data_IF_387498492525
#
_entry.id   IF_387498492525
#
_cell.length_a   1.000
_cell.length_b   1.000
_cell.length_c   1.000
_cell.angle_alpha   90.00
_cell.angle_beta   90.00
_cell.angle_gamma   90.00
#
_symmetry.space_group_name_H-M   'P 1'
#
loop_
_entity.id
_entity.type
_entity.pdbx_description
1 polymer ?
#
# COMPACT_ATOMS: atom_id res chain seq x y z
N UNK A 1 12.63 -20.08 11.21
CA UNK A 1 11.80 -19.35 11.85
C UNK A 1 11.06 -18.60 12.82
N UNK A 2 12.23 -18.58 14.28
CA UNK A 2 12.02 -17.63 15.09
C UNK A 2 12.59 -16.24 14.79
N UNK A 3 14.11 -16.29 13.66
CA UNK A 3 14.52 -15.17 12.91
C UNK A 3 13.56 -14.68 12.22
N UNK A 4 13.08 -15.29 10.79
CA UNK A 4 12.29 -14.92 10.17
C UNK A 4 11.22 -14.11 10.39
N UNK A 5 10.62 -14.97 11.66
CA UNK A 5 9.41 -14.13 12.26
C UNK A 5 9.52 -12.57 13.09
N UNK A 6 11.37 -12.57 13.40
CA UNK A 6 11.20 -11.40 14.36
C UNK A 6 11.34 -10.08 12.90
N UNK A 7 11.99 -10.81 12.14
CA UNK A 7 12.40 -9.84 10.74
C UNK A 7 10.69 -9.34 9.97
N UNK A 8 10.14 -10.19 9.76
CA UNK A 8 9.06 -9.95 9.33
C UNK A 8 8.22 -9.06 9.89
N UNK A 9 8.22 -9.39 11.68
CA UNK A 9 7.30 -8.26 12.39
C UNK A 9 8.20 -6.99 12.62
N UNK A 10 9.35 -6.74 12.59
CA UNK A 10 9.67 -5.55 12.58
C UNK A 10 9.38 -4.76 11.03
N UNK A 11 9.61 -5.32 10.01
CA UNK A 11 8.73 -4.87 8.49
C UNK A 11 7.09 -4.44 8.67
N UNK A 12 6.52 -5.50 9.32
CA UNK A 12 5.03 -5.81 9.58
C UNK A 12 4.90 -4.29 10.01
N UNK A 13 5.66 -3.75 11.20
CA UNK A 13 5.48 -2.61 12.26
C UNK A 13 5.59 -1.27 11.69
N UNK A 14 6.48 -1.98 10.16
CA UNK A 14 6.44 -0.49 9.43
C UNK A 14 5.25 -0.07 8.18
N UNK A 15 4.57 -1.60 7.85
CA UNK A 15 3.63 -1.88 6.64
C UNK A 15 2.63 -0.97 7.03
N UNK A 16 2.36 -1.17 8.22
CA UNK A 16 1.02 -1.17 9.44
C UNK A 16 0.90 0.87 9.42
N UNK A 17 2.01 1.51 9.15
CA UNK A 17 2.10 2.61 9.47
C UNK A 17 1.56 3.15 7.80
N UNK A 18 1.03 2.72 7.17
CA UNK A 18 0.57 3.03 6.00
C UNK A 18 -1.23 3.99 6.34
N UNK A 19 -0.99 5.00 5.81
CA UNK A 19 -2.22 5.90 6.43
C UNK A 19 -3.74 5.94 5.52
N UNK A 20 -3.18 5.38 4.06
CA UNK A 20 -4.09 5.28 2.81
C UNK A 20 -4.94 4.27 3.48
N UNK A 21 -4.71 3.43 4.00
CA UNK A 21 -5.97 2.34 4.47
C UNK A 21 -6.86 2.39 5.43
N UNK A 22 -5.88 3.02 6.24
CA UNK A 22 -7.03 4.00 7.31
C UNK A 22 -7.85 5.08 7.44
N UNK A 23 -7.85 5.74 6.21
CA UNK A 23 -8.24 6.97 5.65
C UNK A 23 -9.91 6.32 5.30
N UNK A 24 -9.32 5.31 4.35
CA UNK A 24 -10.84 4.60 3.50
C UNK A 24 -11.53 3.88 4.56
N UNK A 25 -10.75 3.33 5.45
CA UNK A 25 -11.61 2.64 6.68
C UNK A 25 -12.58 3.13 7.55
N UNK A 26 -11.97 4.80 8.22
CA UNK A 26 -12.60 5.69 8.36
C UNK A 26 -13.76 6.27 7.75
N UNK A 27 -13.87 6.28 6.37
CA UNK A 27 -14.37 6.70 5.21
C UNK A 27 -15.57 5.46 4.96
N UNK A 28 -15.08 4.22 5.52
CA UNK A 28 -16.51 3.43 5.39
C UNK A 28 -16.85 3.30 6.60
N UNK A 29 -16.42 3.46 7.74
CA UNK A 29 -17.64 3.75 9.07
C UNK A 29 -18.31 5.26 8.75
N UNK A 30 -18.24 6.02 8.03
CA UNK A 30 -18.94 7.23 7.58
C UNK A 30 -20.34 6.61 6.90
N UNK A 31 -20.68 5.38 6.52
CA UNK A 31 -21.61 5.19 5.21
C UNK A 31 -22.93 4.48 6.23
N UNK A 32 -24.00 4.34 5.53
CA UNK A 32 -25.25 3.59 5.64
C UNK A 32 -25.21 2.56 6.99
N UNK A 33 -23.80 1.66 6.44
CA UNK A 33 -24.27 0.11 6.88
C UNK A 33 -22.49 0.06 7.24
N UNK A 34 -22.27 0.84 8.38
CA UNK A 34 -20.85 1.12 8.69
C UNK A 34 -20.31 0.14 8.97
N UNK A 35 -20.58 -0.79 9.76
CA UNK A 35 -19.61 -2.22 10.00
C UNK A 35 -19.69 -2.98 9.11
N UNK A 36 -20.56 -3.73 8.21
CA UNK A 36 -20.70 -4.55 6.89
C UNK A 36 -19.38 -4.01 6.12
N UNK A 37 -19.73 -2.39 5.68
CA UNK A 37 -18.77 -1.81 4.32
C UNK A 37 -17.40 -1.88 5.06
N UNK A 38 -16.91 -1.15 6.24
CA UNK A 38 -15.97 -1.28 7.18
C UNK A 38 -15.20 -3.00 6.69
N UNK A 39 -15.88 -3.84 7.81
CA UNK A 39 -15.29 -5.18 7.02
C UNK A 39 -15.07 -6.02 6.23
N UNK A 40 -16.25 -5.17 5.14
CA UNK A 40 -15.87 -5.41 3.28
C UNK A 40 -14.79 -5.25 2.96
N UNK A 41 -14.46 -3.86 3.40
CA UNK A 41 -13.41 -3.30 2.67
C UNK A 41 -12.15 -3.68 2.98
N UNK A 42 -11.79 -3.89 4.09
CA UNK A 42 -10.64 -4.59 5.05
C UNK A 42 -10.26 -5.95 4.28
N UNK A 43 -12.00 -7.09 4.63
CA UNK A 43 -11.68 -8.23 3.84
C UNK A 43 -11.37 -7.98 2.52
N UNK A 44 -11.56 -7.40 1.52
CA UNK A 44 -11.34 -6.95 -0.16
C UNK A 44 -9.68 -6.39 0.04
N UNK A 45 -9.46 -5.39 0.52
CA UNK A 45 -8.44 -4.91 0.73
C UNK A 45 -7.15 -6.34 0.84
N UNK A 46 -7.53 -6.85 1.95
CA UNK A 46 -7.01 -8.18 2.75
C UNK A 46 -6.21 -8.92 1.54
N UNK A 47 -7.95 -9.22 0.41
CA UNK A 47 -7.57 -10.37 0.16
C UNK A 47 -7.00 -10.18 -1.28
N UNK A 48 -7.06 -8.56 -1.93
CA UNK A 48 -6.16 -8.22 -3.02
C UNK A 48 -4.68 -8.14 -2.98
N UNK A 49 -4.25 -7.87 -1.36
CA UNK A 49 -2.83 -7.71 -1.07
C UNK A 49 -2.81 -9.15 -1.09
N UNK A 50 -3.14 -9.87 -0.38
CA UNK A 50 -2.46 -11.63 -0.58
C UNK A 50 -2.55 -12.24 -1.92
N UNK A 51 -3.64 -11.91 -2.81
CA UNK A 51 -3.26 -12.27 -4.08
C UNK A 51 -2.44 -11.27 -5.03
N UNK A 52 -2.30 -10.29 -4.75
CA UNK A 52 -0.76 -9.26 -5.58
C UNK A 52 0.49 -9.94 -4.68
N UNK A 53 0.69 -10.27 -3.57
CA UNK A 53 1.27 -10.90 -2.95
C UNK A 53 2.26 -12.55 -3.81
N UNK A 54 0.86 -13.23 -4.26
CA UNK A 54 1.16 -14.77 -4.09
C UNK A 54 1.75 -14.07 -5.88
N UNK A 55 0.79 -13.41 -6.90
CA UNK A 55 1.41 -12.85 -8.04
C UNK A 55 2.98 -12.83 -8.10
N UNK A 56 3.16 -11.73 -7.56
CA UNK A 56 4.32 -11.42 -6.93
C UNK A 56 5.21 -12.50 -6.52
N UNK A 57 5.34 -13.43 -5.66
CA UNK A 57 6.04 -14.16 -5.38
C UNK A 57 6.67 -15.38 -6.93
N UNK A 58 5.42 -15.03 -7.69
CA UNK A 58 5.50 -16.37 -8.91
C UNK A 58 6.71 -15.70 -9.94
N UNK A 59 6.45 -14.21 -10.04
CA UNK A 59 7.21 -13.25 -11.09
C UNK A 59 8.59 -12.41 -10.48
N UNK A 60 9.03 -12.54 -8.75
CA UNK A 60 9.49 -11.86 -8.36
C UNK A 60 10.88 -11.74 -8.73
N UNK A 61 11.34 -13.55 -8.80
CA UNK A 61 12.63 -13.77 -9.44
C UNK A 61 12.77 -13.18 -11.04
N UNK A 62 12.04 -13.00 -11.86
CA UNK A 62 12.08 -12.85 -13.33
C UNK A 62 12.30 -11.46 -13.20
N UNK A 63 10.98 -10.58 -12.05
CA UNK A 63 11.18 -9.33 -12.11
C UNK A 63 12.63 -8.89 -11.38
N UNK A 64 13.04 -9.29 -10.68
CA UNK A 64 14.07 -8.60 -10.20
C UNK A 64 15.41 -9.26 -10.94
N UNK A 65 15.56 -9.87 -11.78
CA UNK A 65 16.77 -10.84 -13.11
C UNK A 65 16.15 -9.44 -14.04
N UNK A 66 15.41 -9.22 -14.48
CA UNK A 66 15.04 -7.90 -15.26
C UNK A 66 15.55 -6.60 -14.84
N UNK A 67 15.23 -6.32 -13.43
CA UNK A 67 15.99 -5.15 -13.57
C UNK A 67 17.13 -4.90 -12.63
N UNK A 68 17.72 -6.00 -13.14
CA UNK A 68 19.11 -5.94 -13.01
C UNK A 68 19.85 -6.15 -13.74
N UNK A 69 19.49 -6.58 -15.12
CA UNK A 69 19.85 -6.57 -16.12
C UNK A 69 18.77 -5.73 -16.95
N UNK A 70 18.54 -4.33 -16.89
CA UNK A 70 17.62 -3.55 -17.91
C UNK A 70 17.87 -3.34 -19.52
N UNK A 71 17.27 -3.53 -20.40
CA UNK A 71 17.33 -3.11 -22.13
C UNK A 71 17.15 -1.88 -22.12
N UNK A 72 18.30 -0.70 -23.01
CA UNK A 72 17.63 0.56 -23.24
C UNK A 72 16.78 0.69 -23.54
N UNK A 73 15.78 0.14 -23.79
CA UNK A 73 14.32 0.58 -23.88
C UNK A 73 13.56 0.97 -22.26
N UNK A 74 13.72 0.16 -21.23
CA UNK A 74 13.21 -0.01 -19.58
C UNK A 74 13.54 1.72 -19.58
N UNK A 75 14.66 1.89 -19.52
CA UNK A 75 15.35 3.46 -19.23
C UNK A 75 14.34 4.42 -19.94
N UNK A 76 14.14 4.27 -21.01
CA UNK A 76 13.25 5.19 -21.33
C UNK A 76 11.65 5.20 -20.85
N UNK A 77 11.31 4.10 -20.84
CA UNK A 77 9.79 3.31 -19.97
C UNK A 77 10.11 4.80 -18.52
N UNK A 78 11.18 3.97 -17.80
CA UNK A 78 11.55 4.68 -16.33
C UNK A 78 11.92 5.87 -16.36
N UNK A 79 12.34 6.47 -17.62
CA UNK A 79 12.38 8.29 -17.40
C UNK A 79 10.67 8.45 -17.77
N UNK A 80 9.90 8.45 -18.23
CA UNK A 80 8.24 8.72 -18.78
C UNK A 80 7.82 8.48 -17.39
N UNK A 81 8.04 7.20 -16.22
CA UNK A 81 7.17 6.99 -14.93
C UNK A 81 7.73 7.74 -14.18
N UNK A 82 9.17 8.08 -14.09
CA UNK A 82 9.92 8.99 -13.19
C UNK A 82 9.30 10.75 -13.86
N UNK A 83 9.04 11.11 -14.66
CA UNK A 83 8.44 12.23 -14.73
C UNK A 83 7.06 11.79 -14.04
N UNK A 84 6.34 11.06 -14.58
CA UNK A 84 4.65 11.14 -14.49
C UNK A 84 4.37 11.11 -12.76
N UNK A 85 5.63 10.25 -11.91
CA UNK A 85 5.66 10.10 -10.66
C UNK A 85 6.09 11.60 -9.96
N UNK A 86 7.29 12.61 -10.32
CA UNK A 86 7.43 13.94 -10.24
C UNK A 86 6.24 15.02 -10.66
N UNK A 87 5.62 14.95 -11.42
CA UNK A 87 4.61 15.77 -11.91
C UNK A 87 3.06 15.30 -10.70
N UNK A 88 3.39 14.35 -10.39
CA UNK A 88 1.99 13.87 -8.99
C UNK A 88 3.06 14.04 -7.92
N UNK A 89 3.85 14.41 -7.73
CA UNK A 89 4.45 14.46 -6.33
C UNK A 89 4.52 16.36 -6.23
N UNK A 90 4.37 16.65 -7.33
CA UNK A 90 4.42 18.33 -7.17
C UNK A 90 2.96 18.55 -7.18
N UNK A 91 1.86 18.25 -7.32
CA UNK A 91 0.55 18.11 -7.58
C UNK A 91 -0.33 16.92 -6.03
N UNK A 92 0.05 16.71 -5.49
CA UNK A 92 -0.45 16.12 -4.02
C UNK A 92 0.53 17.25 -3.15
N UNK A 93 0.79 18.26 -3.25
CA UNK A 93 0.59 19.48 -2.81
C UNK A 93 -0.48 19.80 -2.21
N UNK A 94 -0.92 19.84 -3.34
CA UNK A 94 -2.34 20.89 -3.74
C UNK A 94 -3.66 20.26 -3.36
N UNK A 95 -4.10 19.12 -3.42
CA UNK A 95 -4.88 18.37 -3.19
C UNK A 95 -4.89 17.68 -1.45
N UNK A 96 -5.61 18.39 -0.86
CA UNK A 96 -5.98 17.88 0.48
C UNK A 96 -6.98 17.26 0.67
N UNK A 97 -7.02 16.09 -0.55
CA UNK A 97 -7.83 14.99 -0.25
C UNK A 97 -9.28 15.23 -0.10
N UNK A 98 -10.23 15.64 -1.40
CA UNK A 98 -11.30 16.47 -0.60
C UNK A 98 -12.23 15.00 -0.79
N UNK A 99 -12.63 15.05 0.32
CA UNK A 99 -13.73 13.74 0.91
C UNK A 99 -14.80 13.41 0.06
N UNK A 100 -14.81 12.28 -0.44
CA UNK A 100 -15.99 11.78 -1.27
C UNK A 100 -17.01 12.42 -0.84
N UNK A 101 -17.82 13.46 -1.59
CA UNK A 101 -18.78 14.09 -1.61
C UNK A 101 -20.07 13.08 -0.91
N UNK A 102 -20.87 14.14 -0.02
CA UNK A 102 -21.69 13.34 0.46
C UNK A 102 -23.17 13.48 -0.71
N UNK A 103 -22.94 13.00 -1.46
CA UNK A 103 -23.88 13.06 -2.63
C UNK A 103 -23.31 11.52 -3.60
N UNK A 104 -22.36 10.90 -3.18
CA UNK A 104 -22.33 9.51 -3.47
C UNK A 104 -22.98 8.56 -3.35
N UNK A 105 -23.02 7.65 -4.17
CA UNK A 105 -24.03 6.58 -3.90
C UNK A 105 -23.76 5.59 -2.70
N UNK A 106 -25.08 5.27 -1.81
CA UNK A 106 -24.67 4.01 -0.83
C UNK A 106 -23.77 3.22 -0.90
N UNK A 107 -22.65 2.94 -0.26
CA UNK A 107 -21.61 2.28 -0.48
C UNK A 107 -22.14 0.52 -0.22
N UNK A 108 -22.39 -0.24 -1.28
CA UNK A 108 -22.80 -1.74 -1.00
C UNK A 108 -21.95 -2.68 -0.08
N UNK A 109 -22.03 -3.64 0.58
CA UNK A 109 -21.04 -4.32 1.52
C UNK A 109 -20.32 -4.68 -0.15
N UNK A 110 -20.32 -5.28 -0.51
CA UNK A 110 -19.65 -6.04 -1.97
C UNK A 110 -19.48 -4.93 -2.79
N UNK A 111 -19.56 -3.73 -3.22
CA UNK A 111 -19.21 -2.30 -3.68
C UNK A 111 -17.79 -1.97 -2.63
N UNK A 112 -18.02 -2.08 -1.24
CA UNK A 112 -16.92 -1.88 -0.38
C UNK A 112 -16.09 -2.67 -0.66
N UNK A 113 -16.21 -4.07 -0.58
CA UNK A 113 -14.88 -5.16 -0.85
C UNK A 113 -14.11 -4.77 -1.99
N UNK A 114 -14.81 -4.80 -3.03
CA UNK A 114 -14.11 -4.65 -4.61
C UNK A 114 -13.36 -2.97 -4.45
N UNK A 115 -14.17 -2.04 -3.85
CA UNK A 115 -13.15 -0.24 -3.31
C UNK A 115 -12.13 -0.89 -2.36
N UNK A 116 -12.08 -1.77 -1.55
CA UNK A 116 -10.64 -2.39 -0.58
C UNK A 116 -9.75 -2.84 -1.42
N UNK A 117 -10.10 -3.19 -2.45
CA UNK A 117 -9.21 -4.18 -3.33
C UNK A 117 -8.29 -2.91 -4.15
N UNK A 118 -9.59 -1.73 -4.67
CA UNK A 118 -8.64 -0.66 -5.53
C UNK A 118 -7.77 0.51 -4.34
N UNK A 119 -7.82 0.18 -3.13
CA UNK A 119 -7.24 1.06 -2.14
C UNK A 119 -5.67 0.23 -2.28
N UNK A 120 -5.11 -0.56 -2.51
CA UNK A 120 -4.12 -1.53 -2.75
C UNK A 120 -3.48 -0.37 -3.56
N UNK A 121 -3.88 -0.02 -4.87
CA UNK A 121 -3.10 0.67 -6.01
C UNK A 121 -2.87 1.95 -5.82
N UNK A 122 -4.15 2.59 -4.67
CA UNK A 122 -3.41 3.76 -4.10
C UNK A 122 -2.43 4.17 -3.18
N UNK A 123 -2.06 3.04 -2.22
CA UNK A 123 -1.50 2.21 -1.34
C UNK A 123 0.18 2.27 -2.05
N UNK A 124 0.31 1.69 -3.10
CA UNK A 124 1.38 1.18 -3.94
C UNK A 124 2.61 2.12 -3.42
N UNK A 125 2.87 3.36 -3.04
CA UNK A 125 4.09 4.33 -3.10
C UNK A 125 4.38 3.63 -1.55
N UNK A 126 3.73 2.81 -0.82
CA UNK A 126 3.66 2.65 0.76
C UNK A 126 3.74 0.71 0.85
N UNK A 127 3.76 0.18 -0.35
CA UNK A 127 3.89 -1.00 -0.90
C UNK A 127 5.41 -1.85 -0.49
N UNK A 128 6.61 -1.15 -0.21
CA UNK A 128 8.00 -1.32 0.15
C UNK A 128 8.37 -2.34 0.68
N UNK A 129 7.83 -1.96 2.34
CA UNK A 129 7.76 -2.97 3.05
C UNK A 129 7.02 -3.98 3.12
N UNK A 130 6.30 -4.54 2.39
CA UNK A 130 5.65 -6.00 1.57
C UNK A 130 6.71 -6.57 0.29
N UNK A 131 7.22 -5.81 -0.07
CA UNK A 131 7.61 -6.17 -0.77
C UNK A 131 9.27 -6.83 -0.48
N UNK A 132 9.70 -5.75 0.77
CA UNK A 132 10.54 -6.78 1.66
C UNK A 132 10.34 -7.86 2.69
N UNK A 133 9.22 -7.91 3.22
CA UNK A 133 9.01 -8.74 3.38
C UNK A 133 8.17 -10.30 2.61
N UNK A 134 8.07 -10.28 1.72
CA UNK A 134 7.78 -11.00 0.63
C UNK A 134 9.45 -11.73 0.34
N UNK A 135 10.43 -10.88 -0.05
CA UNK A 135 11.90 -11.29 -0.48
C UNK A 135 12.53 -12.31 0.60
N UNK A 136 11.99 -11.77 1.83
CA UNK A 136 12.32 -12.59 2.96
C UNK A 136 11.98 -14.00 3.16
N UNK A 137 10.46 -14.01 3.04
CA UNK A 137 9.31 -15.39 2.87
C UNK A 137 10.02 -16.16 1.98
N UNK A 138 10.81 -15.68 0.66
CA UNK A 138 11.13 -16.10 -0.80
C UNK A 138 13.00 -17.11 -0.12
N UNK A 139 13.21 -16.40 0.42
CA UNK A 139 14.58 -16.83 0.64
C UNK A 139 14.77 -17.59 1.73
N UNK A 140 13.74 -17.44 2.65
CA UNK A 140 13.78 -18.25 3.84
C UNK A 140 13.86 -20.17 3.80
N UNK A 141 13.98 -20.85 2.75
CA UNK A 141 14.11 -22.04 2.27
C UNK A 141 12.69 -23.01 2.41
N UNK A 142 11.74 -22.30 2.50
CA UNK A 142 10.52 -22.71 2.57
C UNK A 142 9.62 -23.66 1.54
N UNK A 143 9.03 -24.31 1.89
CA UNK A 143 7.87 -25.74 0.86
C UNK A 143 7.09 -24.11 0.87
N UNK A 144 6.42 -24.43 -0.74
CA UNK A 144 5.76 -23.25 -1.16
C UNK A 144 4.08 -23.24 -0.12
N UNK A 145 3.57 -24.53 0.42
CA UNK A 145 2.74 -24.57 1.32
C UNK A 145 3.07 -23.45 2.03
N UNK A 146 3.98 -23.38 3.07
CA UNK A 146 4.44 -23.11 4.31
C UNK A 146 5.21 -21.71 3.64
N UNK A 147 5.59 -21.27 2.51
CA UNK A 147 5.50 -19.80 2.36
C UNK A 147 4.27 -18.97 1.83
N UNK A 148 2.85 -19.82 1.23
CA UNK A 148 1.87 -19.28 1.62
C UNK A 148 1.20 -19.07 2.84
N UNK A 149 1.37 -20.27 3.32
CA UNK A 149 1.48 -19.62 5.04
C UNK A 149 1.36 -18.58 5.69
N UNK A 150 2.91 -18.14 5.47
CA UNK A 150 3.50 -17.72 6.19
C UNK A 150 3.24 -16.11 5.90
N UNK A 151 3.01 -16.05 3.95
CA UNK A 151 2.36 -15.09 3.67
C UNK A 151 1.40 -14.48 3.74
N UNK A 152 -0.21 -15.42 4.18
CA UNK A 152 -1.37 -15.12 4.97
C UNK A 152 -1.24 -15.13 5.97
N UNK A 153 -0.34 -15.37 6.74
CA UNK A 153 -0.38 -15.03 8.69
C UNK A 153 0.13 -13.78 8.59
N UNK A 154 1.24 -12.92 7.76
CA UNK A 154 1.52 -11.90 7.42
C UNK A 154 0.42 -11.05 7.05
N UNK A 155 -0.63 -11.03 6.09
CA UNK A 155 -1.38 -10.87 5.61
C UNK A 155 -2.54 -10.18 6.71
N UNK A 156 -2.75 -11.56 7.30
CA UNK A 156 -3.61 -11.24 8.42
C UNK A 156 -3.38 -10.40 9.44
N UNK A 157 -2.10 -10.50 9.95
CA UNK A 157 -1.44 -9.35 11.13
C UNK A 157 -1.32 -8.30 10.78
N UNK A 158 -1.05 -8.24 9.20
CA UNK A 158 -1.44 -6.52 9.08
C UNK A 158 -2.61 -5.84 9.14
N UNK A 159 -3.71 -6.63 8.55
CA UNK A 159 -5.17 -6.07 8.88
C UNK A 159 -5.49 -5.88 10.21
N UNK A 160 -5.08 -6.85 11.08
CA UNK A 160 -5.46 -6.75 12.96
C UNK A 160 -5.46 -5.09 13.29
N UNK A 161 -4.53 -4.17 12.97
CA UNK A 161 -4.90 -2.87 13.65
C UNK A 161 -5.91 -2.32 12.93
N UNK A 162 -6.09 -2.50 11.82
CA UNK A 162 -7.33 -1.59 11.17
C UNK A 162 -8.82 -1.93 11.97
N UNK A 163 -8.88 -3.42 12.18
CA UNK A 163 -9.88 -3.73 12.89
C UNK A 163 -10.15 -2.62 14.07
N UNK A 164 -9.08 -2.07 14.43
CA UNK A 164 -10.00 -0.82 15.68
C UNK A 164 -10.63 -0.28 15.10
N UNK A 165 -10.43 0.11 13.87
CA UNK A 165 -11.78 0.93 13.43
C UNK A 165 -13.61 0.46 12.98
N UNK A 166 -14.19 -0.52 12.93
CA UNK A 166 -14.93 -1.47 13.08
C UNK A 166 -15.47 -1.37 14.79
N UNK A 167 -14.54 -1.84 14.71
CA UNK A 167 -14.29 -2.03 16.42
C UNK A 167 -14.79 -1.28 17.89
N UNK A 168 -13.93 0.31 16.99
CA UNK A 168 -14.27 1.40 17.77
C UNK A 168 -15.54 1.86 17.73
N UNK A 169 -16.36 2.00 16.55
CA UNK A 169 -17.78 2.03 15.83
C UNK A 169 -18.72 0.95 16.64
N UNK A 170 -18.79 -0.63 16.40
CA UNK A 170 -19.54 -0.90 17.33
C UNK A 170 -19.96 -0.83 19.33
N UNK A 171 -18.57 -0.24 19.68
CA UNK A 171 -18.15 -0.05 21.00
C UNK A 171 -19.07 1.26 21.11
N UNK A 172 -18.18 2.26 20.65
CA UNK A 172 -18.40 3.53 20.59
C UNK A 172 -19.82 4.38 20.21
N UNK A 173 -20.84 3.44 18.56
CA UNK A 173 -21.38 4.34 18.24
C UNK A 173 -21.10 5.06 17.09
N UNK A 174 -21.89 6.44 17.54
CA UNK A 174 -21.54 7.70 17.17
C UNK A 174 -20.66 8.13 17.46
N UNK A 175 -20.30 8.05 18.88
CA UNK A 175 -19.18 8.52 19.47
C UNK A 175 -18.01 8.55 18.94
N UNK A 176 -17.89 7.52 18.06
CA UNK A 176 -16.43 6.94 17.32
C UNK A 176 -16.13 8.01 16.66
N UNK A 177 -16.80 8.82 15.59
CA UNK A 177 -16.75 9.40 13.96
C UNK A 177 -15.68 10.68 14.68
N UNK A 178 -16.26 10.98 15.99
CA UNK A 178 -14.95 12.65 16.71
C UNK A 178 -13.82 11.56 16.64
N UNK A 179 -13.44 10.58 16.89
CA UNK A 179 -12.28 9.98 17.20
C UNK A 179 -11.25 9.97 16.21
N UNK A 180 -12.41 8.67 15.41
CA UNK A 180 -11.77 8.56 14.21
C UNK A 180 -11.21 9.52 13.40
N UNK A 181 -12.04 10.64 12.88
CA UNK A 181 -11.47 11.85 12.30
C UNK A 181 -10.34 12.40 12.58
N UNK A 182 -10.33 12.61 13.87
CA UNK A 182 -9.01 13.18 15.36
C UNK A 182 -7.98 12.21 14.48
N UNK A 183 -7.72 10.78 14.42
CA UNK A 183 -6.49 9.96 14.11
C UNK A 183 -6.39 10.63 12.81
N UNK A 184 -7.56 10.14 12.11
CA UNK A 184 -7.43 10.80 10.60
C UNK A 184 -6.95 12.02 10.17
N UNK A 185 -7.42 13.07 10.50
CA UNK A 185 -6.53 13.49 10.74
C UNK A 185 -5.06 13.97 10.87
N UNK A 186 -4.22 13.04 11.87
CA UNK A 186 -3.09 13.17 12.36
C UNK A 186 -2.52 12.68 11.07
N UNK A 187 -3.35 11.34 10.70
CA UNK A 187 -2.70 10.29 9.75
C UNK A 187 -1.57 11.15 8.38
N UNK A 188 -3.51 12.16 7.96
CA UNK A 188 -3.69 12.75 6.61
C UNK A 188 -2.49 13.93 6.58
N UNK A 189 -2.09 14.28 7.66
CA UNK A 189 -0.75 14.99 7.66
C UNK A 189 0.23 14.49 7.12
N UNK A 190 0.51 13.41 8.10
CA UNK A 190 2.41 12.17 7.99
C UNK A 190 1.71 12.07 6.16
N UNK A 191 0.19 11.60 5.70
CA UNK A 191 0.51 11.66 4.22
C UNK A 191 0.97 12.32 3.23
N UNK A 192 0.30 13.64 3.75
CA UNK A 192 0.69 15.14 3.05
C UNK A 192 2.13 15.00 2.84
N UNK A 193 2.76 14.94 3.81
CA UNK A 193 4.04 14.75 3.76
C UNK A 193 5.25 13.47 3.11
N UNK A 194 4.63 12.43 3.66
CA UNK A 194 5.26 11.23 3.36
C UNK A 194 4.90 10.70 1.54
N UNK A 195 3.53 10.62 0.97
CA UNK A 195 3.03 10.12 -0.24
C UNK A 195 3.63 11.43 -1.31
N UNK A 196 3.85 12.81 -1.16
CA UNK A 196 4.81 13.46 -2.04
C UNK A 196 6.47 13.06 -1.73
N UNK A 197 6.73 12.81 -0.83
CA UNK A 197 8.18 12.56 -0.30
C UNK A 197 8.43 11.37 -1.20
N UNK A 198 7.84 10.30 -1.40
CA UNK A 198 7.58 9.15 -1.66
C UNK A 198 8.06 9.09 -3.17
N UNK A 199 6.64 9.72 -3.61
CA UNK A 199 6.67 10.06 -4.90
C UNK A 199 7.68 10.87 -5.75
N UNK A 200 8.08 11.84 -4.87
CA UNK A 200 9.35 12.46 -5.38
C UNK A 200 10.74 11.52 -5.78
N UNK A 201 10.96 11.00 -4.58
CA UNK A 201 12.06 9.87 -4.13
C UNK A 201 12.21 8.92 -5.28
N UNK A 202 11.17 8.31 -5.16
CA UNK A 202 11.13 7.57 -6.57
C UNK A 202 11.63 8.21 -8.42
N UNK A 203 10.35 9.14 -8.07
CA UNK A 203 10.68 9.90 -9.09
C UNK A 203 12.08 10.44 -9.86
N UNK A 204 12.65 11.20 -8.91
CA UNK A 204 14.48 11.13 -9.06
C UNK A 204 15.03 10.17 -9.57
N UNK A 205 15.11 9.09 -8.92
CA UNK A 205 15.54 7.51 -8.71
C UNK A 205 15.63 7.88 -10.03
N UNK A 206 14.38 7.19 -10.76
CA UNK A 206 13.97 6.62 -12.13
C UNK A 206 14.62 7.76 -13.00
N UNK A 207 14.55 9.07 -13.00
CA UNK A 207 14.95 10.03 -13.71
C UNK A 207 16.40 9.99 -13.74
N UNK A 208 17.42 9.68 -12.62
CA UNK A 208 18.26 10.50 -12.57
C UNK A 208 19.19 9.27 -13.26
N UNK A 209 18.31 7.67 -12.99
CA UNK A 209 19.19 6.65 -13.53
C UNK A 209 18.82 6.86 -14.85
N UNK A 210 17.85 7.09 -15.36
CA UNK A 210 17.65 6.92 -16.95
C UNK A 210 18.57 8.32 -17.72
N UNK A 211 18.48 9.31 -16.86
CA UNK A 211 19.26 10.10 -17.76
C UNK A 211 21.16 9.75 -17.48
N UNK A 212 21.72 9.63 -16.50
CA UNK A 212 22.96 9.04 -16.49
C UNK A 212 22.83 7.67 -17.75
N UNK A 213 21.98 6.82 -18.18
CA UNK A 213 22.30 6.18 -18.90
C UNK A 213 22.48 6.73 -20.72
N UNK A 214 21.40 7.48 -21.05
CA UNK A 214 20.97 8.43 -21.97
C UNK A 214 22.30 9.11 -22.29
N UNK A 215 23.32 9.90 -20.89
CA UNK A 215 24.16 10.69 -21.53
C UNK A 215 25.52 10.11 -21.20
N UNK A 216 25.83 9.04 -20.22
CA UNK A 216 26.77 8.14 -20.07
C UNK A 216 27.21 7.33 -20.72
N UNK A 217 26.16 6.36 -21.01
CA UNK A 217 25.98 5.06 -21.28
C UNK A 217 26.02 3.95 -20.47
N UNK A 218 25.74 4.63 -18.81
CA UNK A 218 25.82 3.83 -17.82
C UNK A 218 24.80 3.88 -16.98
N UNK A 219 24.15 3.40 -16.27
CA UNK A 219 23.35 3.50 -14.87
C UNK A 219 24.10 4.16 -14.16
N UNK A 220 23.13 4.55 -13.09
CA UNK A 220 23.22 5.63 -11.95
C UNK A 220 23.36 4.13 -10.60
N UNK A 221 22.55 3.41 -10.58
CA UNK A 221 22.81 2.14 -9.81
C UNK A 221 21.82 1.29 -10.32
#
# INVERSE_FOLDING_TARGET
MVELAGTLFAILLTDVVNPVLFAFMVYAVGTDRPLLNSFSLLLGHTTAYFVAGVVLAIWLESLTERLANPEPYDFGVSLILGVVLLWFALRSREDTGKRPDDKEPPLTPVASFFFGAVVNFIGIPFALPYFAALNEIMKADLSAAQGYAVLMAYNVAYALPFLVVPILRLTMGEGSRDLLDRLNSKLDRVSGVLMPFLLAALGVALVANATSFFVRGEPLF
#
